data_IF_896797065840
#
_entry.id   IF_896797065840
#
_cell.length_a   1.000
_cell.length_b   1.000
_cell.length_c   1.000
_cell.angle_alpha   90.00
_cell.angle_beta   90.00
_cell.angle_gamma   90.00
#
_symmetry.space_group_name_H-M   'P 1'
#
loop_
_entity.id
_entity.type
_entity.pdbx_description
1 polymer ?
#
# COMPACT_ATOMS: atom_id res chain seq x y z
N UNK A 1 16.79 41.72 -34.97
CA UNK A 1 17.53 40.68 -35.73
C UNK A 1 16.66 39.12 -35.29
N UNK A 2 15.47 39.19 -35.65
CA UNK A 2 14.70 39.36 -36.64
C UNK A 2 14.07 37.90 -37.11
N UNK A 3 12.61 37.50 -36.81
CA UNK A 3 11.98 36.29 -37.36
C UNK A 3 11.80 35.71 -38.56
N UNK A 4 11.57 34.66 -39.05
CA UNK A 4 10.40 34.50 -39.83
C UNK A 4 10.09 33.00 -39.37
N UNK A 5 8.82 32.92 -39.48
CA UNK A 5 7.96 31.31 -39.88
C UNK A 5 7.79 31.25 -41.41
N UNK A 6 7.22 30.25 -41.50
CA UNK A 6 6.50 29.11 -43.07
C UNK A 6 6.83 27.70 -42.90
N UNK A 7 6.44 26.52 -42.64
CA UNK A 7 4.76 26.75 -43.26
C UNK A 7 4.60 26.30 -44.21
N UNK A 8 4.17 24.84 -44.73
CA UNK A 8 2.99 24.78 -45.62
C UNK A 8 3.16 23.05 -45.79
N UNK A 9 1.69 22.62 -45.69
CA UNK A 9 1.25 21.52 -45.52
C UNK A 9 1.27 20.92 -47.04
N UNK A 10 1.86 19.43 -47.12
CA UNK A 10 0.46 19.19 -48.19
C UNK A 10 0.24 17.26 -48.06
N UNK A 11 -1.08 16.88 -47.47
CA UNK A 11 -1.29 15.76 -48.37
C UNK A 11 -1.20 14.98 -49.61
N UNK A 12 -0.52 14.15 -50.32
CA UNK A 12 -1.38 13.03 -50.78
C UNK A 12 -0.04 12.27 -51.24
N UNK A 13 -0.96 10.58 -51.06
CA UNK A 13 -1.32 9.86 -51.50
C UNK A 13 -0.45 9.22 -52.95
N UNK A 14 -0.01 8.45 -53.14
CA UNK A 14 0.73 7.36 -54.13
C UNK A 14 0.21 6.15 -54.08
N UNK A 15 -0.80 5.74 -54.66
CA UNK A 15 -0.82 4.11 -55.79
C UNK A 15 -0.30 4.23 -56.32
N UNK A 16 0.89 2.64 -56.58
CA UNK A 16 0.64 2.01 -57.30
C UNK A 16 1.45 2.18 -59.03
N UNK A 17 2.58 1.74 -59.16
CA UNK A 17 2.57 0.37 -60.38
C UNK A 17 4.38 0.37 -60.53
N UNK A 18 4.90 -0.49 -60.74
CA UNK A 18 5.50 -1.15 -61.76
C UNK A 18 6.90 -0.86 -62.12
N UNK A 19 8.22 -0.87 -61.59
CA UNK A 19 9.13 -1.39 -62.25
C UNK A 19 9.80 -2.61 -62.21
N UNK A 20 9.51 -3.31 -63.04
CA UNK A 20 10.66 -5.14 -62.16
C UNK A 20 11.92 -4.52 -62.94
N UNK A 21 13.30 -4.84 -62.33
CA UNK A 21 14.71 -5.01 -63.37
C UNK A 21 14.89 -6.22 -62.19
N UNK A 22 15.43 -7.41 -62.50
CA UNK A 22 15.57 -9.00 -62.19
C UNK A 22 17.27 -8.70 -61.59
N UNK A 23 17.69 -9.02 -60.46
CA UNK A 23 18.99 -9.42 -60.31
C UNK A 23 19.20 -10.22 -59.06
N UNK A 24 19.66 -11.77 -59.43
CA UNK A 24 19.14 -12.78 -58.25
C UNK A 24 20.61 -12.47 -57.37
N UNK A 25 19.90 -12.31 -55.74
CA UNK A 25 21.20 -12.83 -54.75
C UNK A 25 20.00 -14.10 -53.92
N UNK A 26 20.31 -15.04 -54.13
CA UNK A 26 20.48 -16.24 -53.41
C UNK A 26 21.14 -15.78 -52.44
N UNK A 27 20.45 -15.89 -50.88
CA UNK A 27 20.93 -15.95 -49.61
C UNK A 27 19.82 -16.29 -48.97
N UNK A 28 20.05 -17.79 -48.37
CA UNK A 28 19.57 -18.91 -47.37
C UNK A 28 18.85 -18.03 -46.10
N UNK A 29 17.17 -17.62 -46.06
CA UNK A 29 16.72 -17.62 -45.21
C UNK A 29 15.14 -18.57 -45.11
N UNK A 30 15.68 -19.37 -44.29
CA UNK A 30 14.47 -20.40 -44.10
C UNK A 30 12.99 -19.05 -43.23
N UNK A 31 12.36 -18.91 -44.22
CA UNK A 31 11.06 -18.26 -43.69
C UNK A 31 10.01 -19.36 -42.88
N UNK A 32 10.82 -19.58 -41.71
CA UNK A 32 9.53 -20.31 -41.06
C UNK A 32 8.50 -20.25 -41.40
N UNK A 33 7.17 -20.45 -41.53
CA UNK A 33 6.06 -19.91 -42.12
C UNK A 33 5.48 -19.87 -40.76
N UNK A 34 4.23 -18.68 -40.41
CA UNK A 34 4.02 -18.38 -39.51
C UNK A 34 2.74 -19.31 -38.93
N UNK A 35 2.85 -20.02 -37.85
CA UNK A 35 2.48 -21.57 -37.27
C UNK A 35 0.82 -21.39 -37.78
N UNK A 36 1.08 -21.97 -38.57
CA UNK A 36 -0.67 -22.92 -39.41
C UNK A 36 -1.57 -23.26 -38.36
N UNK A 37 -2.03 -22.66 -38.09
CA UNK A 37 -3.63 -23.30 -37.02
C UNK A 37 -4.05 -24.41 -37.46
N UNK A 38 -3.60 -25.98 -37.40
CA UNK A 38 -4.26 -26.66 -38.55
C UNK A 38 -5.48 -27.38 -37.97
N UNK A 39 -5.89 -26.74 -36.63
CA UNK A 39 -7.16 -26.64 -35.82
C UNK A 39 -7.43 -25.81 -34.93
N UNK A 40 -8.79 -25.05 -34.72
CA UNK A 40 -8.75 -24.53 -33.56
C UNK A 40 -10.13 -25.39 -32.94
N UNK A 41 -9.32 -26.08 -31.47
CA UNK A 41 -10.64 -26.88 -31.11
C UNK A 41 -11.21 -25.56 -29.99
N UNK A 42 -12.93 -25.66 -30.69
CA UNK A 42 -13.68 -24.68 -29.67
C UNK A 42 -14.30 -25.35 -28.89
N UNK A 43 -13.41 -25.36 -27.71
CA UNK A 43 -14.06 -25.72 -26.48
C UNK A 43 -14.90 -25.01 -25.28
N UNK A 44 -15.90 -24.52 -26.37
CA UNK A 44 -16.78 -23.56 -25.60
C UNK A 44 -18.39 -24.27 -26.17
N UNK A 45 -19.32 -24.77 -24.94
CA UNK A 45 -20.16 -24.76 -24.91
C UNK A 45 -20.55 -23.07 -25.46
N UNK A 46 -21.43 -22.68 -26.28
CA UNK A 46 -22.60 -21.35 -26.54
C UNK A 46 -22.66 -20.88 -25.34
N UNK A 47 -22.64 -19.13 -25.28
CA UNK A 47 -22.99 -18.81 -23.68
C UNK A 47 -23.77 -18.81 -23.94
N UNK A 48 -24.45 -20.34 -23.55
CA UNK A 48 -26.09 -20.25 -23.08
C UNK A 48 -27.21 -18.63 -22.06
N UNK A 49 -26.08 -18.21 -21.26
CA UNK A 49 -26.23 -17.22 -20.78
C UNK A 49 -27.08 -16.40 -21.75
N UNK A 50 -26.34 -15.48 -22.85
CA UNK A 50 -26.99 -14.53 -23.26
C UNK A 50 -28.13 -14.84 -24.01
N UNK A 51 -28.32 -16.09 -24.30
CA UNK A 51 -29.61 -16.58 -24.96
C UNK A 51 -30.57 -16.66 -23.43
N UNK A 52 -30.63 -17.44 -22.86
CA UNK A 52 -31.36 -17.63 -21.44
C UNK A 52 -31.40 -16.03 -20.65
N UNK A 53 -30.68 -15.16 -20.79
CA UNK A 53 -31.36 -13.78 -20.15
C UNK A 53 -31.83 -12.83 -20.97
N UNK A 54 -32.80 -12.89 -21.76
CA UNK A 54 -33.38 -12.16 -22.18
C UNK A 54 -33.52 -10.77 -22.71
N UNK A 55 -33.71 -9.84 -23.77
CA UNK A 55 -33.49 -8.76 -23.79
C UNK A 55 -33.67 -7.82 -22.96
N UNK A 56 -32.07 -6.80 -22.77
CA UNK A 56 -31.81 -5.57 -21.69
C UNK A 56 -33.90 -4.78 -22.16
N UNK A 57 -34.79 -4.72 -20.55
CA UNK A 57 -35.77 -4.13 -20.70
C UNK A 57 -36.98 -3.85 -22.31
N UNK A 58 -37.49 -4.89 -22.38
CA UNK A 58 -38.28 -4.99 -23.56
C UNK A 58 -38.57 -3.20 -23.95
N UNK A 59 -37.52 -3.13 -25.08
CA UNK A 59 -38.45 -2.16 -26.04
C UNK A 59 -38.33 -2.43 -27.01
N UNK A 60 -39.88 -2.13 -27.61
CA UNK A 60 -40.94 -2.29 -28.69
C UNK A 60 -40.80 -3.91 -28.87
N UNK A 61 -42.52 -4.14 -28.94
CA UNK A 61 -43.50 -4.96 -29.84
C UNK A 61 -42.31 -5.32 -30.84
N UNK A 62 -42.82 -6.63 -30.76
CA UNK A 62 -42.48 -7.87 -31.69
C UNK A 62 -43.32 -8.71 -31.71
N UNK A 63 -44.47 -8.88 -31.97
CA UNK A 63 -45.36 -10.13 -32.60
C UNK A 63 -44.90 -10.99 -32.63
N UNK A 64 -44.41 -11.90 -31.71
CA UNK A 64 -44.58 -13.73 -31.57
C UNK A 64 -45.86 -14.11 -30.48
N UNK A 65 -46.46 -15.64 -31.15
CA UNK A 65 -47.30 -16.18 -30.38
C UNK A 65 -46.42 -16.52 -29.19
N UNK A 66 -47.80 -16.63 -28.31
CA UNK A 66 -47.97 -16.99 -26.89
C UNK A 66 -47.59 -18.09 -26.55
N UNK A 67 -46.09 -18.36 -26.01
CA UNK A 67 -46.07 -20.09 -25.37
C UNK A 67 -47.35 -19.23 -24.01
N UNK A 68 -47.47 -20.47 -23.84
CA UNK A 68 -48.26 -20.71 -22.63
C UNK A 68 -47.60 -21.31 -21.22
N UNK A 69 -46.97 -20.41 -20.99
CA UNK A 69 -46.27 -20.41 -19.52
C UNK A 69 -46.56 -19.53 -18.54
N UNK A 70 -47.92 -19.17 -18.21
CA UNK A 70 -48.68 -18.56 -16.96
C UNK A 70 -48.28 -18.87 -15.64
N UNK A 71 -46.67 -18.48 -15.45
CA UNK A 71 -46.49 -18.10 -14.15
C UNK A 71 -45.66 -16.81 -14.40
N UNK A 72 -45.93 -15.25 -14.45
CA UNK A 72 -45.16 -14.01 -14.67
C UNK A 72 -44.43 -14.17 -13.03
N UNK A 73 -42.96 -14.71 -13.60
CA UNK A 73 -42.27 -14.78 -12.31
C UNK A 73 -42.25 -13.43 -11.77
N UNK A 74 -42.07 -13.75 -10.25
CA UNK A 74 -42.43 -12.35 -9.44
C UNK A 74 -41.17 -11.28 -9.99
N UNK A 75 -41.75 -10.13 -9.71
CA UNK A 75 -40.43 -8.86 -10.56
C UNK A 75 -39.58 -9.22 -8.72
N UNK A 76 -38.64 -9.22 -9.23
CA UNK A 76 -37.06 -8.44 -8.30
C UNK A 76 -36.45 -7.40 -8.68
N UNK A 77 -36.72 -6.66 -7.66
CA UNK A 77 -36.23 -5.66 -7.56
C UNK A 77 -34.32 -5.34 -7.90
N UNK A 78 -33.83 -6.50 -7.34
CA UNK A 78 -32.32 -6.75 -7.18
C UNK A 78 -32.21 -7.24 -9.11
N UNK A 79 -32.68 -8.20 -9.87
CA UNK A 79 -32.79 -8.40 -11.06
C UNK A 79 -32.85 -7.05 -12.06
N UNK A 80 -34.08 -6.64 -11.60
CA UNK A 80 -34.23 -5.01 -11.98
C UNK A 80 -33.02 -4.45 -12.16
N UNK A 81 -32.41 -3.68 -10.84
CA UNK A 81 -31.38 -3.33 -10.96
C UNK A 81 -29.59 -3.76 -11.63
N UNK A 82 -29.98 -5.33 -11.68
CA UNK A 82 -28.66 -5.55 -12.14
C UNK A 82 -28.70 -5.25 -13.73
N UNK A 83 -29.96 -5.42 -14.16
CA UNK A 83 -30.56 -5.05 -15.94
C UNK A 83 -30.45 -3.84 -15.86
N UNK A 84 -30.76 -3.05 -14.96
CA UNK A 84 -30.42 -1.41 -15.67
C UNK A 84 -29.15 -1.38 -15.89
N UNK A 85 -28.29 -0.57 -16.96
CA UNK A 85 -27.72 -0.24 -17.88
C UNK A 85 -26.62 1.19 -16.83
N UNK A 86 -27.32 1.88 -15.89
CA UNK A 86 -26.44 2.76 -15.24
C UNK A 86 -26.63 2.42 -13.64
N UNK A 87 -27.64 1.81 -13.18
CA UNK A 87 -28.04 1.49 -11.73
C UNK A 87 -27.10 0.19 -11.80
N UNK A 88 -26.79 -0.47 -12.34
CA UNK A 88 -25.62 -1.52 -12.07
C UNK A 88 -24.47 -1.18 -11.91
N UNK A 89 -23.87 -0.05 -12.08
CA UNK A 89 -22.35 0.33 -11.81
C UNK A 89 -22.72 0.94 -10.61
N UNK A 90 -23.51 1.51 -9.89
CA UNK A 90 -23.48 2.60 -8.95
C UNK A 90 -23.79 1.84 -7.93
N UNK A 91 -24.47 0.36 -7.81
CA UNK A 91 -24.95 -0.78 -7.29
C UNK A 91 -23.58 -1.37 -6.70
N UNK A 92 -22.79 -1.72 -7.88
CA UNK A 92 -21.91 -2.68 -7.60
C UNK A 92 -20.46 -2.00 -7.03
N UNK A 93 -20.64 -0.80 -7.25
CA UNK A 93 -19.24 0.43 -6.84
C UNK A 93 -19.56 0.63 -4.81
N UNK A 94 -21.11 0.41 -4.84
CA UNK A 94 -21.11 1.00 -3.20
C UNK A 94 -21.22 -0.47 -2.35
N UNK A 95 -21.14 -2.10 -3.20
CA UNK A 95 -20.94 -3.03 -2.06
C UNK A 95 -19.74 -3.30 -1.60
N UNK A 96 -19.95 -3.35 -0.39
CA UNK A 96 -18.30 -4.13 0.48
C UNK A 96 -18.08 -5.06 -0.08
N UNK A 97 -16.50 -5.16 0.50
CA UNK A 97 -15.57 -6.02 -0.62
C UNK A 97 -15.91 -7.77 -0.76
N UNK A 98 -16.06 -7.97 0.46
CA UNK A 98 -16.57 -9.46 0.95
C UNK A 98 -18.46 -9.52 0.10
N UNK A 99 -19.41 -8.94 0.11
CA UNK A 99 -20.40 -8.80 -0.62
C UNK A 99 -20.55 -8.61 -2.20
N UNK A 100 -19.58 -8.12 -2.45
CA UNK A 100 -19.29 -8.46 -4.01
C UNK A 100 -18.75 -9.37 -4.57
N UNK A 101 -17.97 -10.14 -4.08
CA UNK A 101 -17.22 -11.89 -3.80
C UNK A 101 -18.27 -12.37 -3.72
N UNK A 102 -18.95 -12.32 -3.02
CA UNK A 102 -20.33 -13.09 -3.02
C UNK A 102 -21.34 -13.47 -4.01
N UNK A 103 -21.91 -12.13 -4.10
CA UNK A 103 -22.43 -11.84 -5.38
C UNK A 103 -21.84 -12.68 -7.12
N UNK A 104 -20.39 -12.04 -6.78
CA UNK A 104 -19.65 -12.65 -8.18
C UNK A 104 -20.06 -14.44 -8.39
N UNK A 105 -19.56 -14.84 -6.86
CA UNK A 105 -19.66 -16.26 -6.89
C UNK A 105 -20.81 -16.81 -6.72
N UNK A 106 -22.20 -16.19 -6.14
CA UNK A 106 -23.06 -16.91 -6.02
C UNK A 106 -24.23 -16.82 -7.44
N UNK A 107 -24.35 -15.64 -7.95
CA UNK A 107 -25.32 -14.85 -8.72
C UNK A 107 -24.64 -14.95 -10.11
N UNK A 108 -25.38 -15.63 -11.46
CA UNK A 108 -24.51 -16.06 -12.42
C UNK A 108 -24.39 -14.56 -13.05
N UNK A 109 -26.22 -14.02 -12.96
CA UNK A 109 -26.28 -12.56 -14.12
C UNK A 109 -25.63 -11.43 -13.32
N UNK A 110 -24.93 -11.23 -12.17
CA UNK A 110 -24.08 -10.31 -12.17
C UNK A 110 -22.78 -11.15 -12.39
N UNK A 111 -22.16 -11.95 -12.41
CA UNK A 111 -20.93 -12.10 -12.80
C UNK A 111 -21.00 -12.45 -13.94
N UNK A 112 -21.89 -12.19 -14.54
CA UNK A 112 -21.54 -12.20 -16.25
C UNK A 112 -21.40 -10.61 -16.53
N UNK A 113 -22.29 -10.17 -15.65
CA UNK A 113 -22.36 -8.48 -16.13
C UNK A 113 -21.25 -8.01 -15.46
N UNK A 114 -20.44 -8.08 -14.22
CA UNK A 114 -19.33 -7.95 -14.02
C UNK A 114 -18.42 -7.94 -14.74
N UNK A 115 -17.70 -9.78 -15.53
CA UNK A 115 -16.83 -9.67 -16.15
C UNK A 115 -16.83 -8.81 -17.97
N UNK A 116 -18.24 -8.54 -18.15
CA UNK A 116 -18.21 -7.55 -19.23
C UNK A 116 -17.38 -6.49 -19.06
N UNK A 117 -17.63 -5.89 -18.19
CA UNK A 117 -17.44 -4.79 -17.41
C UNK A 117 -16.02 -4.23 -16.67
N UNK A 118 -15.10 -5.99 -16.23
CA UNK A 118 -14.32 -6.21 -15.37
C UNK A 118 -12.99 -5.49 -15.20
N UNK A 119 -12.52 -4.99 -16.88
CA UNK A 119 -11.79 -3.53 -15.76
C UNK A 119 -11.90 -2.34 -16.45
N UNK A 120 -12.99 -1.92 -16.28
CA UNK A 120 -13.77 -0.50 -15.65
C UNK A 120 -14.34 -0.42 -14.27
N UNK A 121 -14.90 -1.78 -13.81
CA UNK A 121 -15.89 -2.15 -12.93
C UNK A 121 -14.50 -2.25 -11.86
N UNK A 122 -13.30 -2.57 -11.96
CA UNK A 122 -12.61 -3.07 -11.05
C UNK A 122 -11.49 -1.35 -10.55
N UNK A 123 -11.25 -0.82 -12.00
CA UNK A 123 -10.61 0.60 -11.36
C UNK A 123 -11.37 1.38 -10.64
N UNK A 124 -12.21 1.61 -10.85
CA UNK A 124 -13.27 2.46 -10.54
C UNK A 124 -13.79 2.31 -9.11
N UNK A 125 -14.25 0.56 -8.71
CA UNK A 125 -14.43 0.09 -7.51
C UNK A 125 -12.87 0.48 -6.59
N UNK A 126 -11.47 0.38 -7.04
CA UNK A 126 -10.37 0.78 -6.39
C UNK A 126 -10.29 2.41 -6.05
N UNK A 127 -10.82 3.20 -7.27
CA UNK A 127 -10.81 4.49 -6.94
C UNK A 127 -11.97 5.17 -6.04
N UNK A 128 -12.77 4.32 -5.91
CA UNK A 128 -14.01 4.78 -4.92
C UNK A 128 -13.35 4.24 -3.21
N UNK A 129 -13.14 2.98 -3.36
CA UNK A 129 -12.49 2.72 -1.98
C UNK A 129 -11.49 2.77 -1.35
N UNK A 130 -10.64 2.60 -2.49
CA UNK A 130 -9.10 2.83 -2.02
C UNK A 130 -7.94 4.00 -2.67
N UNK A 131 -8.60 4.72 -2.71
CA UNK A 131 -7.96 6.00 -4.18
C UNK A 131 -6.48 6.12 -4.52
N UNK A 132 -6.01 6.21 -2.89
CA UNK A 132 -4.35 6.51 -2.84
C UNK A 132 -3.79 5.07 -2.92
N UNK A 133 -4.20 4.16 -2.73
CA UNK A 133 -3.67 2.74 -2.76
C UNK A 133 -3.80 2.00 -4.01
N UNK A 134 -4.87 2.40 -4.77
CA UNK A 134 -5.17 1.75 -5.92
C UNK A 134 -4.40 2.62 -7.02
N UNK A 135 -3.49 4.08 -6.51
CA UNK A 135 -2.82 4.28 -7.53
C UNK A 135 -1.22 4.19 -7.16
N UNK A 136 -1.07 3.49 -5.84
CA UNK A 136 0.21 3.49 -5.17
C UNK A 136 0.41 2.08 -5.36
N UNK A 137 -0.05 1.43 -5.28
CA UNK A 137 -0.26 -0.68 -5.60
C UNK A 137 -0.72 -0.25 -6.83
N UNK A 138 -0.17 -0.36 -8.18
CA UNK A 138 -0.58 -0.18 -9.32
C UNK A 138 -0.33 -2.08 -9.74
N UNK A 139 -1.53 -2.52 -10.80
CA UNK A 139 -1.66 -3.59 -10.52
C UNK A 139 -0.38 -4.03 -11.85
N UNK A 140 -0.12 -3.47 -12.45
CA UNK A 140 1.32 -3.57 -13.03
C UNK A 140 2.73 -4.11 -12.24
N UNK A 141 2.74 -3.65 -10.65
CA UNK A 141 3.36 -4.72 -9.71
C UNK A 141 3.06 -5.71 -9.81
N UNK A 142 1.84 -5.70 -9.92
CA UNK A 142 1.50 -7.27 -8.97
C UNK A 142 0.86 -8.20 -10.18
N UNK A 143 1.60 -8.39 -10.90
CA UNK A 143 0.94 -9.53 -12.47
C UNK A 143 0.42 -10.32 -11.92
N UNK A 144 0.72 -11.08 -10.61
CA UNK A 144 0.47 -12.48 -10.02
C UNK A 144 -0.62 -12.41 -9.84
N UNK A 145 -1.48 -11.09 -9.46
CA UNK A 145 -2.84 -10.93 -8.96
C UNK A 145 -3.88 -10.64 -10.21
N UNK A 146 -3.59 -10.53 -10.53
CA UNK A 146 -4.22 -10.00 -12.38
C UNK A 146 -4.79 -12.08 -12.89
N UNK A 147 -5.72 -11.36 -13.82
CA UNK A 147 -6.62 -12.24 -14.24
C UNK A 147 -6.35 -12.60 -15.67
N UNK A 148 -5.94 -13.02 -16.58
CA UNK A 148 -6.98 -12.76 -18.37
C UNK A 148 -8.29 -12.29 -18.37
N UNK A 149 -8.37 -11.65 -19.29
CA UNK A 149 -9.80 -11.02 -18.96
C UNK A 149 -11.01 -11.75 -19.71
N UNK A 150 -11.94 -11.48 -19.07
CA UNK A 150 -13.09 -12.80 -18.80
C UNK A 150 -13.58 -12.44 -20.03
N UNK A 151 -13.72 -11.52 -20.78
CA UNK A 151 -14.24 -11.61 -22.27
C UNK A 151 -13.40 -11.71 -23.02
N UNK A 152 -12.06 -12.00 -23.02
CA UNK A 152 -11.15 -12.54 -23.96
C UNK A 152 -10.50 -11.16 -24.77
N UNK A 153 -10.26 -10.30 -24.54
CA UNK A 153 -10.30 -9.43 -25.21
C UNK A 153 -8.61 -9.13 -25.52
N UNK A 154 -8.31 -9.07 -26.67
CA UNK A 154 -7.00 -9.37 -27.07
C UNK A 154 -5.99 -8.45 -26.71
N UNK A 155 -5.04 -8.49 -26.13
CA UNK A 155 -4.00 -7.82 -25.82
C UNK A 155 -3.40 -6.94 -27.41
N UNK A 156 -3.28 -5.21 -26.53
CA UNK A 156 -2.55 -4.90 -27.95
C UNK A 156 -1.50 -5.72 -28.51
N UNK A 157 -1.00 -5.62 -29.93
CA UNK A 157 -0.16 -6.38 -30.77
C UNK A 157 -0.19 -7.76 -30.79
N UNK A 158 -1.06 -8.38 -30.08
CA UNK A 158 -1.06 -10.05 -29.77
C UNK A 158 -2.45 -10.00 -29.37
N UNK A 159 -2.81 -10.39 -30.97
CA UNK A 159 -4.65 -10.66 -30.80
C UNK A 159 -4.79 -11.91 -30.73
N UNK A 160 -3.76 -12.73 -30.97
CA UNK A 160 -4.13 -14.22 -30.42
C UNK A 160 -3.94 -14.30 -28.69
N UNK A 161 -3.65 -13.38 -27.85
CA UNK A 161 -3.33 -13.20 -26.55
C UNK A 161 -4.35 -12.83 -25.71
N UNK A 162 -5.59 -13.40 -24.84
CA UNK A 162 -5.84 -12.00 -23.81
C UNK A 162 -5.36 -11.40 -23.18
N UNK A 163 -5.83 -10.27 -22.92
CA UNK A 163 -4.48 -9.26 -22.18
C UNK A 163 -4.82 -9.62 -21.05
N UNK A 164 -4.16 -9.48 -19.68
CA UNK A 164 -4.38 -9.32 -17.86
C UNK A 164 -4.84 -7.72 -17.91
N UNK A 165 -5.79 -8.65 -16.66
CA UNK A 165 -6.51 -7.44 -16.17
C UNK A 165 -6.42 -7.37 -14.38
N UNK A 166 -6.79 -6.25 -14.03
CA UNK A 166 -6.69 -6.37 -12.10
C UNK A 166 -8.08 -7.38 -11.47
N UNK A 167 -7.78 -8.35 -11.29
CA UNK A 167 -8.59 -9.48 -10.50
C UNK A 167 -9.29 -8.72 -9.12
N UNK A 168 -10.02 -9.32 -8.56
CA UNK A 168 -10.45 -9.10 -7.58
C UNK A 168 -9.65 -9.39 -5.93
N UNK A 169 -8.37 -10.36 -6.55
CA UNK A 169 -7.17 -10.15 -5.62
C UNK A 169 -6.24 -9.25 -5.49
N UNK A 170 -6.37 -8.12 -6.61
CA UNK A 170 -5.82 -7.19 -5.88
C UNK A 170 -6.52 -6.25 -5.14
N UNK A 171 -7.81 -6.06 -5.41
CA UNK A 171 -8.37 -4.64 -4.86
C UNK A 171 -8.36 -5.36 -3.48
N UNK A 172 -8.62 -6.94 -3.12
CA UNK A 172 -8.47 -7.04 -2.16
C UNK A 172 -6.90 -6.76 -1.19
N UNK A 173 -5.59 -6.98 -1.71
CA UNK A 173 -4.87 -6.24 -0.97
C UNK A 173 -4.61 -5.19 -1.21
N UNK A 174 -4.95 -4.04 -2.60
CA UNK A 174 -4.80 -2.91 -1.60
C UNK A 174 -5.64 -2.53 -0.47
N UNK A 175 -7.07 -2.90 -0.58
CA UNK A 175 -8.22 -2.47 0.63
C UNK A 175 -7.33 -2.87 1.91
N UNK A 176 -6.70 -4.02 2.38
CA UNK A 176 -6.02 -4.58 3.32
C UNK A 176 -4.66 -3.62 3.63
N UNK A 177 -3.77 -3.62 2.68
CA UNK A 177 -2.34 -2.54 2.81
C UNK A 177 -3.06 -1.28 3.28
N UNK A 178 -3.84 -0.35 2.41
CA UNK A 178 -4.80 0.97 3.12
C UNK A 178 -4.85 0.59 4.50
N UNK A 179 -5.78 -0.45 4.82
CA UNK A 179 -6.28 -0.64 6.43
C UNK A 179 -5.11 -0.91 7.01
N UNK A 180 -3.64 -1.68 7.01
CA UNK A 180 -2.84 -1.57 7.57
C UNK A 180 -1.81 -0.29 7.87
N UNK A 181 -1.82 0.25 6.74
CA UNK A 181 -1.25 1.13 6.61
C UNK A 181 -2.14 3.03 7.68
N UNK A 182 -3.25 2.85 7.38
CA UNK A 182 -4.11 4.24 8.39
C UNK A 182 -3.71 3.02 9.97
N UNK A 183 -4.12 1.73 10.33
CA UNK A 183 -4.17 1.37 11.44
C UNK A 183 -2.56 1.52 12.18
N UNK A 184 -1.50 1.86 11.22
CA UNK A 184 -0.09 1.93 11.81
C UNK A 184 -0.27 3.60 12.15
N UNK A 185 -0.85 4.30 11.47
CA UNK A 185 -0.74 5.78 12.00
C UNK A 185 -1.33 6.53 12.69
N UNK A 186 -3.05 5.75 12.67
CA UNK A 186 -3.92 5.80 14.25
C UNK A 186 -3.03 5.11 15.09
N UNK A 187 -2.66 4.18 15.65
CA UNK A 187 -1.89 3.74 16.68
C UNK A 187 -0.87 4.79 17.18
N UNK A 188 -0.07 5.01 16.47
CA UNK A 188 0.89 6.02 16.59
C UNK A 188 0.33 7.27 16.81
N UNK A 189 -0.87 7.72 16.27
CA UNK A 189 -1.50 9.21 16.27
C UNK A 189 -2.19 9.15 17.86
N UNK A 190 -2.64 7.94 18.48
CA UNK A 190 -3.08 7.33 19.83
C UNK A 190 -2.54 7.14 20.68
N UNK A 191 -0.94 7.15 20.66
CA UNK A 191 0.19 7.23 21.85
C UNK A 191 0.82 8.67 21.16
N UNK A 192 -0.15 9.39 20.66
CA UNK A 192 1.03 10.84 20.58
C UNK A 192 2.15 11.14 19.51
N UNK A 193 2.38 10.04 19.08
CA UNK A 193 3.31 10.15 17.71
C UNK A 193 2.60 10.70 16.48
N UNK A 194 2.27 11.87 16.10
CA UNK A 194 1.18 12.20 15.04
C UNK A 194 2.27 12.35 14.39
N UNK A 195 1.62 12.51 13.06
CA UNK A 195 2.42 12.33 11.69
C UNK A 195 1.14 13.47 11.01
N UNK A 196 2.17 14.13 9.94
CA UNK A 196 1.44 14.79 8.29
C UNK A 196 0.74 13.57 7.58
N UNK A 197 -0.63 14.34 7.65
CA UNK A 197 -1.05 12.74 6.63
C UNK A 197 -0.59 12.46 5.13
N UNK A 198 -0.28 13.45 4.70
CA UNK A 198 1.16 12.80 3.47
C UNK A 198 1.72 11.42 3.82
N UNK A 199 2.43 11.54 5.15
CA UNK A 199 2.48 10.21 5.24
C UNK A 199 2.05 9.06 5.47
N UNK A 200 0.47 8.61 4.78
CA UNK A 200 -0.33 7.88 4.28
C UNK A 200 0.32 7.41 2.65
N UNK A 201 0.60 7.99 2.06
CA UNK A 201 1.22 8.42 0.80
C UNK A 201 2.17 7.19 0.74
N UNK A 202 3.18 8.24 1.89
CA UNK A 202 4.94 7.58 1.92
C UNK A 202 4.68 6.57 2.23
N UNK A 203 3.89 6.11 3.20
CA UNK A 203 3.96 4.89 4.47
C UNK A 203 3.48 3.57 3.38
N UNK A 204 2.58 3.82 2.31
CA UNK A 204 2.89 3.20 0.91
C UNK A 204 3.82 3.35 0.27
N UNK A 205 4.40 3.89 -0.58
CA UNK A 205 5.50 4.49 -1.30
C UNK A 205 6.44 3.18 -0.80
N UNK A 206 6.94 3.30 0.69
CA UNK A 206 7.96 2.37 1.29
C UNK A 206 7.20 1.00 1.37
N UNK A 207 6.33 0.42 1.07
CA UNK A 207 5.66 -0.69 1.24
C UNK A 207 5.85 -1.33 -0.04
N UNK A 208 6.08 -0.81 -1.09
CA UNK A 208 6.06 -1.06 -2.44
C UNK A 208 7.84 -1.14 -2.31
N UNK A 209 8.41 -0.21 -2.10
CA UNK A 209 10.30 -0.55 -1.87
C UNK A 209 10.79 -1.70 -1.20
N UNK A 210 9.99 -2.02 0.34
CA UNK A 210 10.19 -3.04 0.70
C UNK A 210 10.09 -4.32 -0.12
N UNK A 211 9.21 -4.65 -1.10
CA UNK A 211 8.58 -5.72 -1.84
C UNK A 211 9.27 -5.87 -3.48
N UNK A 212 10.21 -4.60 -3.38
CA UNK A 212 11.25 -5.03 -4.55
C UNK A 212 12.23 -5.64 -4.27
N UNK A 213 12.64 -7.13 -5.08
CA UNK A 213 13.93 -7.58 -5.12
C UNK A 213 14.76 -6.93 -5.61
N UNK A 214 14.96 -6.47 -6.28
CA UNK A 214 16.84 -6.72 -6.54
C UNK A 214 17.26 -4.73 -6.02
N UNK A 215 18.17 -4.77 -6.21
CA UNK A 215 18.94 -2.74 -5.13
C UNK A 215 18.47 -2.28 -6.75
N UNK A 216 18.91 -2.60 -8.03
CA UNK A 216 18.60 -1.67 -9.13
C UNK A 216 17.08 -1.46 -9.67
N UNK A 217 16.09 -2.50 -8.65
CA UNK A 217 14.42 -2.10 -8.97
C UNK A 217 14.48 -0.88 -7.94
N UNK A 218 15.13 -0.88 -6.73
CA UNK A 218 14.61 -0.07 -5.50
C UNK A 218 15.81 1.43 -5.71
N UNK A 219 16.79 0.97 -6.22
CA UNK A 219 17.48 2.56 -6.88
C UNK A 219 16.40 2.94 -8.04
N UNK A 220 16.09 2.90 -9.01
CA UNK A 220 15.45 3.51 -10.00
C UNK A 220 13.83 3.61 -9.95
N UNK A 221 13.33 3.06 -8.49
CA UNK A 221 12.00 3.74 -7.89
C UNK A 221 12.20 4.83 -7.07
N UNK A 222 13.21 5.03 -6.38
CA UNK A 222 13.47 5.84 -5.40
C UNK A 222 13.99 6.77 -6.25
N UNK A 223 14.97 6.72 -7.22
CA UNK A 223 15.59 7.79 -8.01
C UNK A 223 14.15 8.94 -9.23
N UNK A 224 13.36 7.82 -9.05
CA UNK A 224 12.14 8.43 -10.08
C UNK A 224 11.54 9.78 -9.03
N UNK A 225 11.63 11.06 -9.55
CA UNK A 225 10.48 12.24 -8.39
C UNK A 225 9.54 12.36 -8.42
N UNK A 226 8.82 11.64 -9.69
CA UNK A 226 7.58 11.37 -10.06
C UNK A 226 6.63 10.73 -9.25
N UNK A 227 7.68 9.62 -8.57
CA UNK A 227 7.11 8.97 -7.88
C UNK A 227 7.42 9.23 -5.96
N UNK A 228 8.85 9.47 -6.21
CA UNK A 228 9.41 9.64 -4.88
C UNK A 228 9.69 11.13 -5.00
N UNK A 229 8.41 12.20 -4.13
CA UNK A 229 8.69 13.52 -4.44
C UNK A 229 9.53 13.81 -3.03
N UNK A 230 10.48 15.06 -3.20
CA UNK A 230 11.44 15.50 -1.87
C UNK A 230 10.12 15.08 -0.30
N UNK A 231 9.30 15.54 -0.75
CA UNK A 231 8.11 15.55 1.00
C UNK A 231 8.02 14.32 0.90
N UNK A 232 7.87 13.52 0.03
CA UNK A 232 7.74 11.81 0.73
C UNK A 232 9.04 11.43 1.15
N UNK A 233 10.67 11.70 0.98
CA UNK A 233 11.86 11.88 1.32
C UNK A 233 11.65 12.31 2.81
N UNK A 234 11.62 13.44 3.15
CA UNK A 234 11.55 14.15 4.25
C UNK A 234 10.49 13.33 5.39
N UNK A 235 9.24 13.21 4.79
CA UNK A 235 8.16 12.78 5.75
C UNK A 235 8.36 11.47 6.00
N UNK A 236 9.27 10.60 5.42
CA UNK A 236 9.58 9.14 5.70
C UNK A 236 10.35 9.37 6.79
N UNK A 237 11.44 9.87 6.68
CA UNK A 237 12.55 10.29 7.72
C UNK A 237 12.20 10.69 9.05
N UNK A 238 10.96 11.86 8.61
CA UNK A 238 10.43 12.68 9.83
C UNK A 238 9.45 11.12 10.34
N UNK A 239 8.86 10.52 9.85
CA UNK A 239 7.91 8.87 10.54
C UNK A 239 8.92 8.11 11.17
N UNK A 240 10.64 7.82 10.69
CA UNK A 240 11.15 7.26 11.58
C UNK A 240 11.49 7.92 13.05
N UNK A 241 11.62 9.26 13.20
CA UNK A 241 12.03 9.70 14.26
C UNK A 241 10.42 9.06 15.52
N UNK A 242 9.49 9.51 14.64
CA UNK A 242 8.26 9.15 15.28
C UNK A 242 8.61 7.66 16.13
N UNK A 243 8.56 6.50 15.29
CA UNK A 243 8.82 5.20 15.12
C UNK A 243 9.61 5.10 16.58
N UNK A 244 10.68 5.49 16.64
CA UNK A 244 11.80 5.54 17.59
C UNK A 244 11.59 6.16 18.87
N UNK A 245 10.90 6.97 19.07
CA UNK A 245 10.22 7.58 20.14
C UNK A 245 9.31 7.18 20.50
N UNK A 246 8.21 6.08 19.93
CA UNK A 246 7.49 5.13 20.03
C UNK A 246 8.00 3.83 20.74
N UNK A 247 9.26 3.08 20.00
CA UNK A 247 9.58 2.05 20.51
C UNK A 247 10.93 2.29 21.68
N UNK A 248 11.45 3.62 22.05
CA UNK A 248 12.35 3.92 22.88
C UNK A 248 11.65 4.73 24.29
N UNK A 249 10.19 4.45 24.40
CA UNK A 249 9.35 4.89 25.87
C UNK A 249 10.02 3.78 26.64
N UNK A 250 9.82 4.28 27.53
CA UNK A 250 10.52 3.31 29.08
C UNK A 250 9.54 2.88 29.48
N UNK A 251 8.27 3.66 28.95
CA UNK A 251 6.84 3.08 30.02
C UNK A 251 6.07 2.20 28.93
N UNK A 252 5.53 2.46 27.57
CA UNK A 252 4.97 1.67 26.59
C UNK A 252 5.55 1.50 25.40
N UNK A 253 6.71 1.14 24.94
CA UNK A 253 8.00 0.92 24.46
C UNK A 253 9.04 -0.42 25.14
N UNK A 254 9.71 -1.26 23.77
CA UNK A 254 10.22 -2.28 24.18
C UNK A 254 12.24 -1.81 24.55
N UNK A 255 12.12 -0.42 24.73
CA UNK A 255 13.14 0.74 25.34
C UNK A 255 14.22 0.52 24.15
N UNK A 256 14.10 -0.16 23.14
CA UNK A 256 15.21 -0.29 22.12
C UNK A 256 15.01 0.32 20.55
N UNK A 257 15.79 1.34 20.61
CA UNK A 257 15.67 2.35 19.53
C UNK A 257 15.94 1.48 18.03
N UNK A 258 16.50 0.66 17.61
CA UNK A 258 17.01 0.06 16.55
C UNK A 258 15.75 -1.15 16.22
N UNK A 259 15.05 -1.19 17.10
CA UNK A 259 13.26 -2.20 16.58
C UNK A 259 12.65 -1.82 15.84
N UNK A 260 12.82 -0.14 15.20
CA UNK A 260 12.10 0.49 13.99
C UNK A 260 12.35 0.01 12.87
N UNK A 261 14.14 0.16 12.72
CA UNK A 261 14.34 -0.35 11.21
C UNK A 261 14.57 -1.81 11.04
N UNK A 262 14.98 -2.72 12.32
CA UNK A 262 14.80 -4.48 12.50
C UNK A 262 13.15 -4.64 11.98
N UNK A 263 12.41 -3.85 12.31
CA UNK A 263 10.48 -4.56 11.77
C UNK A 263 10.38 -3.22 10.48
N UNK A 264 11.05 -2.37 9.83
CA UNK A 264 11.07 -1.81 8.39
C UNK A 264 11.79 -2.50 7.63
N UNK A 265 12.76 -3.48 7.72
CA UNK A 265 14.01 -4.33 6.99
C UNK A 265 12.76 -5.67 6.66
N UNK A 266 11.45 -5.60 7.17
CA UNK A 266 11.04 -6.69 6.56
C UNK A 266 10.52 -7.15 5.79
N UNK A 267 9.88 -7.65 4.63
CA UNK A 267 9.11 -8.05 3.57
C UNK A 267 8.31 -7.09 3.51
N UNK A 268 7.25 -6.80 4.68
CA UNK A 268 5.86 -6.23 4.64
C UNK A 268 5.93 -5.51 6.16
N UNK A 269 4.93 -4.50 5.63
CA UNK A 269 4.31 -3.48 7.25
C UNK A 269 3.40 -4.22 7.91
N UNK A 270 3.39 -5.23 7.53
CA UNK A 270 2.42 -6.00 8.44
C UNK A 270 3.06 -6.97 9.83
N UNK A 271 4.03 -7.04 9.87
CA UNK A 271 4.97 -7.36 10.79
C UNK A 271 4.84 -5.96 12.12
N UNK A 272 5.29 -5.26 11.49
CA UNK A 272 4.99 -3.40 12.22
C UNK A 272 3.93 -3.34 12.91
N UNK A 273 3.03 -3.42 11.75
CA UNK A 273 1.75 -3.55 12.83
C UNK A 273 1.27 -4.18 13.56
N UNK A 274 1.82 -5.61 13.17
CA UNK A 274 1.20 -6.69 14.11
C UNK A 274 2.01 -5.80 15.60
N UNK A 275 3.15 -5.70 15.90
CA UNK A 275 3.90 -5.46 16.70
C UNK A 275 3.42 -3.97 17.56
N UNK A 276 2.69 -3.13 16.74
CA UNK A 276 2.62 -1.85 17.48
C UNK A 276 0.72 -2.22 17.63
N UNK A 277 -0.20 -3.03 17.08
CA UNK A 277 -1.42 -3.65 17.87
C UNK A 277 -1.72 -4.41 19.02
N UNK A 278 -0.13 -4.93 19.22
CA UNK A 278 0.36 -5.94 20.15
C UNK A 278 -0.01 -7.24 19.58
N UNK A 279 -0.88 -7.51 18.89
CA UNK A 279 -0.94 -9.05 17.56
C UNK A 279 -0.11 -9.91 18.01
N UNK A 280 1.23 -9.20 17.75
CA UNK A 280 2.70 -10.02 17.67
C UNK A 280 3.60 -9.54 18.98
N UNK A 281 3.52 -10.17 20.35
CA UNK A 281 4.48 -9.92 21.34
C UNK A 281 6.05 -10.12 20.93
N UNK A 282 7.14 -9.82 20.88
CA UNK A 282 8.33 -10.03 20.63
C UNK A 282 8.60 -10.35 22.33
N UNK A 283 9.14 -11.37 21.66
CA UNK A 283 10.22 -12.18 22.86
C UNK A 283 11.52 -12.43 22.23
N UNK A 284 12.45 -13.14 23.37
CA UNK A 284 14.26 -13.08 23.09
C UNK A 284 14.26 -13.99 22.00
N UNK A 285 13.50 -15.15 21.69
CA UNK A 285 13.64 -15.96 20.53
C UNK A 285 13.02 -15.36 19.40
N UNK A 286 11.78 -15.20 19.43
CA UNK A 286 11.09 -14.52 17.90
C UNK A 286 12.55 -13.26 17.40
N UNK A 287 12.89 -12.31 18.45
CA UNK A 287 13.38 -11.42 18.20
C UNK A 287 14.66 -11.58 17.37
N UNK A 288 15.50 -12.88 17.93
CA UNK A 288 16.60 -13.55 17.27
C UNK A 288 16.63 -13.71 16.47
N UNK A 289 15.26 -14.45 16.33
CA UNK A 289 15.07 -15.26 14.63
C UNK A 289 14.89 -14.03 13.85
N UNK A 290 13.76 -13.53 13.97
CA UNK A 290 13.93 -12.22 13.28
C UNK A 290 15.15 -11.43 12.31
N UNK A 291 15.95 -10.97 13.84
CA UNK A 291 17.42 -10.27 13.26
C UNK A 291 18.20 -11.39 12.36
N UNK A 292 18.07 -12.55 12.71
CA UNK A 292 19.07 -13.43 12.09
C UNK A 292 18.36 -13.71 10.78
N UNK A 293 17.24 -13.48 10.51
CA UNK A 293 16.45 -13.58 8.92
C UNK A 293 17.23 -12.43 8.57
N UNK A 294 17.30 -11.11 8.58
CA UNK A 294 16.64 -9.79 8.66
C UNK A 294 18.55 -9.51 8.22
N UNK A 295 19.56 -9.52 9.21
CA UNK A 295 21.23 -8.71 8.73
C UNK A 295 22.21 -10.16 8.35
N UNK A 296 22.88 -9.20 7.49
CA UNK A 296 23.56 -10.48 7.18
C UNK A 296 24.96 -10.40 8.36
N UNK A 297 25.72 -11.87 8.36
CA UNK A 297 26.36 -11.82 9.31
C UNK A 297 27.17 -11.10 9.53
N UNK A 298 28.02 -10.29 8.72
CA UNK A 298 29.03 -9.24 8.76
C UNK A 298 28.38 -7.86 9.50
N UNK A 299 27.31 -7.80 9.63
CA UNK A 299 26.56 -6.78 10.45
C UNK A 299 25.76 -7.19 11.42
N UNK A 300 26.80 -8.19 12.32
CA UNK A 300 25.93 -8.84 14.01
C UNK A 300 27.00 -9.40 14.01
N UNK A 301 27.02 -9.12 15.37
CA UNK A 301 27.98 -9.97 16.59
C UNK A 301 27.81 -10.91 16.91
N UNK A 302 27.87 -12.27 16.07
CA UNK A 302 27.58 -13.59 16.33
C UNK A 302 28.26 -14.01 17.76
N UNK A 303 29.53 -13.54 17.71
CA UNK A 303 30.52 -14.12 19.04
C UNK A 303 29.85 -13.54 20.36
N UNK A 304 29.09 -12.33 20.62
CA UNK A 304 28.47 -12.08 21.84
C UNK A 304 26.95 -12.79 21.88
N UNK A 305 26.31 -12.94 20.98
CA UNK A 305 24.61 -13.59 20.79
C UNK A 305 25.02 -15.26 20.62
N UNK A 306 25.15 -16.09 21.80
CA UNK A 306 24.61 -17.24 21.89
C UNK A 306 23.60 -17.97 21.49
N UNK A 307 22.56 -17.03 21.35
CA UNK A 307 21.34 -17.74 20.75
C UNK A 307 21.34 -18.05 19.21
N UNK A 308 21.96 -16.59 18.03
CA UNK A 308 22.70 -16.63 16.92
C UNK A 308 23.41 -17.70 16.63
N UNK A 309 24.53 -17.58 17.25
CA UNK A 309 25.49 -18.99 17.16
C UNK A 309 24.43 -20.41 17.60
N UNK A 310 23.76 -20.69 18.28
CA UNK A 310 22.99 -22.02 18.49
C UNK A 310 22.38 -22.49 17.11
N UNK A 311 21.95 -21.24 16.34
CA UNK A 311 21.34 -21.16 14.96
C UNK A 311 21.66 -21.52 14.52
N UNK A 312 23.26 -21.66 14.19
CA UNK A 312 24.23 -21.55 12.78
C UNK A 312 24.33 -22.97 12.79
N UNK A 313 24.83 -23.58 14.17
CA UNK A 313 24.94 -25.24 14.12
C UNK A 313 24.30 -26.17 13.53
N UNK A 314 23.06 -25.90 13.01
CA UNK A 314 21.86 -26.31 12.22
C UNK A 314 22.40 -26.35 10.96
N UNK A 315 22.15 -27.37 9.63
CA UNK A 315 22.31 -28.12 8.41
C UNK A 315 21.83 -26.43 7.46
N UNK A 316 21.20 -26.14 7.82
CA UNK A 316 20.49 -24.79 7.22
C UNK A 316 20.66 -23.58 7.62
N UNK A 317 21.86 -23.00 7.27
CA UNK A 317 22.41 -21.52 7.66
C UNK A 317 21.20 -20.69 7.85
N UNK A 318 20.41 -20.22 8.94
CA UNK A 318 19.60 -19.61 8.57
C UNK A 318 19.21 -17.74 8.37
N UNK A 319 20.68 -17.37 8.15
CA UNK A 319 21.22 -15.67 8.33
C UNK A 319 21.52 -15.36 7.41
N UNK A 320 20.65 -14.09 7.13
CA UNK A 320 20.73 -12.85 6.19
C UNK A 320 19.77 -13.42 4.87
N UNK A 321 19.06 -14.30 4.57
CA UNK A 321 18.12 -14.36 3.46
C UNK A 321 17.36 -13.04 3.22
N UNK A 322 17.16 -12.09 4.30
CA UNK A 322 16.39 -10.78 3.83
C UNK A 322 17.77 -9.83 3.21
N UNK A 323 18.75 -9.75 3.62
CA UNK A 323 19.70 -8.78 2.95
C UNK A 323 20.42 -9.34 1.96
N UNK A 324 19.54 -10.18 0.97
CA UNK A 324 20.36 -10.65 -0.30
C UNK A 324 18.86 -10.45 -1.32
N UNK A 325 19.21 -10.19 -2.43
CA UNK A 325 18.49 -10.45 -3.83
C UNK A 325 17.63 -11.20 -3.86
N UNK A 326 16.49 -11.19 -4.25
CA UNK A 326 15.33 -12.24 -4.51
C UNK A 326 15.31 -13.26 -2.83
N UNK A 327 15.51 -12.42 -2.09
CA UNK A 327 15.66 -12.86 -0.62
C UNK A 327 15.68 -14.26 -0.46
N UNK A 328 17.30 -14.90 -1.18
CA UNK A 328 17.70 -16.33 -1.15
C UNK A 328 18.91 -16.24 -1.10
N UNK A 329 19.65 -16.98 -0.62
CA UNK A 329 20.85 -17.04 0.20
C UNK A 329 22.20 -16.32 -0.82
N UNK A 330 21.89 -17.33 -2.63
CA UNK A 330 22.76 -17.19 -3.88
C UNK A 330 22.29 -15.30 -4.05
N UNK A 331 21.55 -14.56 -3.61
CA UNK A 331 21.53 -13.21 -4.37
C UNK A 331 22.69 -12.61 -3.82
N UNK A 332 23.17 -11.47 -4.79
CA UNK A 332 23.90 -10.37 -4.47
C UNK A 332 23.29 -9.89 -3.02
N UNK A 333 24.22 -9.03 -2.08
CA UNK A 333 23.98 -8.48 -1.10
C UNK A 333 23.11 -7.08 -1.61
N UNK A 334 21.62 -6.40 -0.86
CA UNK A 334 20.65 -5.54 -0.98
C UNK A 334 20.91 -5.00 0.22
N UNK A 335 20.89 -3.57 -0.17
CA UNK A 335 21.05 -2.54 0.99
C UNK A 335 19.25 -2.59 1.53
N UNK A 336 19.30 -2.03 2.96
CA UNK A 336 17.98 -2.10 3.79
C UNK A 336 17.36 -0.85 3.12
N UNK A 337 15.84 -1.28 2.86
CA UNK A 337 14.95 0.17 2.00
C UNK A 337 15.21 1.60 3.09
N UNK A 338 15.20 1.09 4.63
CA UNK A 338 15.22 2.31 5.09
C UNK A 338 16.46 3.01 5.07
N UNK A 339 17.69 2.66 4.85
CA UNK A 339 19.00 3.33 4.57
C UNK A 339 18.78 3.69 3.18
N UNK A 340 18.75 3.18 2.24
CA UNK A 340 18.76 3.79 0.71
C UNK A 340 17.36 4.81 0.49
N UNK A 341 16.53 4.66 1.70
CA UNK A 341 15.51 6.29 1.57
C UNK A 341 16.26 7.12 2.33
N UNK A 342 17.24 6.75 3.32
CA UNK A 342 17.83 7.81 3.75
C UNK A 342 18.96 8.47 2.75
N UNK A 343 20.34 7.33 2.18
CA UNK A 343 20.48 7.70 1.46
C UNK A 343 20.31 8.90 -0.10
N UNK A 344 19.09 8.50 -0.41
CA UNK A 344 18.41 9.32 -1.50
C UNK A 344 18.08 10.70 -1.04
N UNK A 345 17.90 11.02 0.70
CA UNK A 345 17.57 11.93 0.94
C UNK A 345 19.05 12.71 1.13
N UNK A 346 20.02 11.93 1.70
CA UNK A 346 21.55 13.30 1.58
C UNK A 346 21.79 13.07 0.00
N UNK A 347 21.78 11.99 -1.53
CA UNK A 347 21.63 12.41 -2.27
C UNK A 347 21.16 13.88 -3.09
N UNK A 348 20.34 14.09 -2.68
CA UNK A 348 18.95 15.33 -2.95
C UNK A 348 19.22 16.50 -2.42
N UNK A 349 19.95 16.58 -1.08
CA UNK A 349 20.35 17.56 -0.03
C UNK A 349 18.82 18.31 0.45
N UNK A 350 18.27 17.11 1.10
CA UNK A 350 17.27 17.65 1.67
C UNK A 350 17.30 18.16 2.78
N UNK A 351 18.54 17.89 3.39
CA UNK A 351 19.13 18.25 5.27
C UNK A 351 17.84 18.15 5.73
N UNK A 352 17.13 16.82 5.98
CA UNK A 352 16.14 16.57 6.88
C UNK A 352 16.28 16.81 8.00
N UNK A 353 17.82 16.64 8.63
CA UNK A 353 18.26 16.64 9.79
C UNK A 353 17.64 18.28 10.97
N UNK A 354 17.81 19.42 10.12
CA UNK A 354 17.26 20.81 9.98
C UNK A 354 16.03 20.84 10.87
N UNK A 355 15.13 19.49 10.40
CA UNK A 355 13.53 19.51 10.73
C UNK A 355 13.42 18.61 12.23
N UNK A 356 14.78 18.01 12.70
CA UNK A 356 14.61 16.79 13.45
C UNK A 356 14.29 17.41 15.16
N UNK A 357 14.58 18.93 15.33
CA UNK A 357 13.91 18.92 16.84
C UNK A 357 12.33 19.48 16.89
N UNK A 358 12.35 20.55 15.46
CA UNK A 358 10.43 20.82 15.52
C UNK A 358 9.69 19.31 15.23
N UNK A 359 10.58 18.27 14.81
CA UNK A 359 9.35 17.45 14.45
C UNK A 359 9.15 16.22 15.80
N UNK A 360 10.42 16.60 16.84
CA UNK A 360 10.25 15.52 17.81
C UNK A 360 8.61 16.34 18.52
N UNK A 361 8.39 18.05 18.73
CA UNK A 361 7.25 18.51 19.06
C UNK A 361 6.37 18.26 18.16
N UNK A 362 6.44 18.42 16.85
CA UNK A 362 4.75 17.92 16.07
C UNK A 362 3.57 17.18 16.81
N UNK A 363 2.69 18.24 16.88
CA UNK A 363 1.67 17.30 17.22
C UNK A 363 1.38 17.09 18.58
N UNK A 364 2.60 17.45 19.88
CA UNK A 364 2.25 17.39 21.26
C UNK A 364 1.80 19.03 21.18
N UNK A 365 2.10 20.01 20.20
CA UNK A 365 1.65 21.15 20.87
C UNK A 365 0.98 21.89 19.15
N UNK A 366 -0.22 22.73 19.35
CA UNK A 366 -1.23 23.14 18.07
C UNK A 366 -0.51 24.41 17.78
N UNK A 367 0.01 24.26 16.70
CA UNK A 367 1.16 25.63 15.86
C UNK A 367 -0.27 26.97 16.14
N UNK A 368 -1.14 26.81 16.10
CA UNK A 368 -1.95 28.21 16.04
C UNK A 368 -2.17 28.63 17.11
N UNK A 369 -2.74 27.98 18.32
CA UNK A 369 -3.00 28.08 19.33
C UNK A 369 -1.87 28.22 20.62
N UNK A 370 -0.60 27.67 20.19
CA UNK A 370 0.63 27.39 20.99
C UNK A 370 -0.06 26.46 22.71
N UNK A 371 -1.25 25.99 22.66
CA UNK A 371 -1.44 25.19 23.66
C UNK A 371 -1.07 23.54 23.05
N UNK A 372 -1.08 22.43 24.38
CA UNK A 372 -1.11 21.14 24.11
C UNK A 372 -2.20 20.37 23.43
N UNK A 373 -2.19 19.60 22.65
CA UNK A 373 -2.87 18.92 22.09
C UNK A 373 -3.19 17.46 23.04
N UNK A 374 -4.50 17.23 23.43
CA UNK A 374 -5.10 16.56 23.74
C UNK A 374 -4.55 15.38 23.03
N UNK A 375 -4.25 14.37 24.06
CA UNK A 375 -3.86 12.70 23.36
C UNK A 375 -4.89 11.96 23.72
N UNK A 376 -5.70 11.01 22.14
CA UNK A 376 -6.21 9.87 22.97
C UNK A 376 -5.89 8.99 23.58
N UNK A 377 -6.02 8.53 24.73
CA UNK A 377 -5.84 7.58 26.06
C UNK A 377 -6.77 6.48 25.39
N UNK A 378 -6.14 5.30 25.23
CA UNK A 378 -6.65 4.20 25.59
C UNK A 378 -5.85 3.05 26.62
N UNK A 379 -5.90 3.04 27.84
CA UNK A 379 -6.20 2.28 29.27
C UNK A 379 -5.43 1.07 28.89
N UNK A 380 -4.67 0.40 29.13
CA UNK A 380 -4.35 -1.39 28.74
C UNK A 380 -5.65 -2.02 29.38
N UNK A 381 -6.36 -2.55 29.03
CA UNK A 381 -8.12 -3.09 29.07
C UNK A 381 -9.28 -2.15 29.16
N UNK A 382 -8.94 -1.17 28.65
CA UNK A 382 -10.19 -0.11 28.53
C UNK A 382 -10.46 -1.00 27.34
N UNK A 383 -12.16 -0.50 26.83
CA UNK A 383 -12.17 -0.87 25.64
C UNK A 383 -12.62 0.29 24.71
N UNK A 384 -12.46 1.62 25.46
CA UNK A 384 -13.29 2.75 25.12
C UNK A 384 -12.07 3.71 24.91
N UNK A 385 -11.67 4.54 24.06
CA UNK A 385 -10.66 5.43 23.60
C UNK A 385 -11.24 6.42 24.49
N UNK A 386 -10.60 7.69 25.54
CA UNK A 386 -10.90 8.66 26.22
C UNK A 386 -9.91 9.43 25.74
N UNK A 387 -10.42 11.01 25.06
CA UNK A 387 -9.69 12.18 24.68
C UNK A 387 -10.11 12.89 25.87
N UNK A 388 -9.13 13.54 26.38
CA UNK A 388 -9.05 14.65 27.37
C UNK A 388 -9.51 15.78 26.74
N UNK A 389 -10.27 16.83 27.37
CA UNK A 389 -10.68 18.08 27.07
C UNK A 389 -9.46 19.11 26.53
N UNK A 390 -8.45 18.66 27.49
CA UNK A 390 -6.80 19.72 27.01
C UNK A 390 -6.16 18.71 27.28
N UNK A 391 -4.70 19.29 26.32
CA UNK A 391 -3.26 18.61 26.32
C UNK A 391 -2.52 18.72 27.77
N UNK A 392 -1.99 17.33 27.84
CA UNK A 392 -1.12 17.63 28.99
C UNK A 392 0.34 18.08 29.36
N UNK A 393 0.95 18.70 29.97
CA UNK A 393 0.10 18.88 31.34
C UNK A 393 -0.33 20.01 31.48
N UNK A 394 -1.90 20.12 32.30
CA UNK A 394 -2.21 21.40 31.79
C UNK A 394 -1.28 22.57 32.85
N UNK A 395 -2.05 23.39 32.29
CA UNK A 395 -1.02 24.50 32.66
C UNK A 395 -0.76 25.03 34.58
N UNK A 396 -2.14 24.94 35.14
CA UNK A 396 -2.11 25.05 36.21
C UNK A 396 -0.89 23.67 37.14
N UNK A 397 -0.88 22.47 36.43
CA UNK A 397 -0.08 20.95 37.19
C UNK A 397 1.30 21.64 36.75
N UNK A 398 1.61 22.34 35.63
CA UNK A 398 2.95 22.91 35.25
C UNK A 398 3.34 24.34 35.92
N UNK A 399 2.76 24.73 36.70
CA UNK A 399 3.05 25.66 37.36
C UNK A 399 3.19 25.62 39.10
N UNK A 400 2.37 24.67 39.14
CA UNK A 400 2.19 23.95 40.35
C UNK A 400 3.45 23.17 40.61
N UNK A 401 3.84 22.11 39.40
CA UNK A 401 5.06 21.45 39.44
C UNK A 401 6.38 22.48 39.54
N UNK A 402 6.29 23.64 38.65
CA UNK A 402 7.85 24.55 38.75
C UNK A 402 7.76 24.95 40.22
N UNK A 403 7.02 25.41 40.47
CA UNK A 403 7.18 25.86 42.07
C UNK A 403 7.33 25.11 43.12
N UNK A 404 7.07 23.64 43.09
CA UNK A 404 7.93 22.68 43.74
C UNK A 404 9.19 22.32 43.59
N UNK A 405 9.55 22.31 42.40
CA UNK A 405 11.02 22.15 41.48
C UNK A 405 11.76 22.97 42.41
N UNK A 406 11.23 24.48 41.87
CA UNK A 406 11.99 25.54 42.58
C UNK A 406 12.39 25.87 44.15
N UNK A 407 11.02 25.35 44.54
CA UNK A 407 11.81 25.20 46.19
C UNK A 407 12.51 24.19 46.66
N UNK A 408 12.75 23.03 45.78
CA UNK A 408 13.34 21.86 46.07
C UNK A 408 14.75 22.01 45.68
N UNK A 409 14.75 23.05 44.50
CA UNK A 409 16.68 23.23 43.95
C UNK A 409 16.52 24.79 44.96
N UNK A 410 15.62 25.56 45.67
CA UNK A 410 16.41 26.37 46.83
C UNK A 410 16.33 27.93 46.05
N UNK A 411 15.44 27.71 44.67
CA UNK A 411 15.23 28.74 43.91
C UNK A 411 14.29 29.51 44.70
N UNK A 412 13.30 29.31 45.24
CA UNK A 412 12.70 29.92 46.03
C UNK A 412 12.86 29.52 47.32
N UNK A 413 12.96 29.88 48.50
CA UNK A 413 12.88 29.99 49.89
C UNK A 413 11.80 29.23 50.02
N UNK A 414 11.81 27.87 50.86
CA UNK A 414 10.33 27.51 51.12
C UNK A 414 9.89 28.45 52.67
N UNK A 415 8.63 29.29 51.92
CA UNK A 415 8.15 29.98 53.56
C UNK A 415 8.14 29.20 54.50
N UNK A 416 8.83 29.15 55.48
CA UNK A 416 8.39 28.69 57.16
C UNK A 416 7.19 29.20 57.83
N UNK A 417 6.00 28.72 57.31
CA UNK A 417 5.32 28.89 57.73
C UNK A 417 4.60 28.58 58.70
N UNK A 418 4.58 28.94 60.19
CA UNK A 418 3.78 28.75 61.29
C UNK A 418 3.65 27.05 62.27
N UNK A 419 5.02 26.92 62.62
CA UNK A 419 4.96 26.33 63.90
C UNK A 419 3.50 26.66 64.63
N UNK A 420 2.66 25.72 64.44
CA UNK A 420 1.52 25.71 65.48
C UNK A 420 2.35 25.55 66.98
N UNK A 421 1.98 26.83 67.68
CA UNK A 421 2.30 26.53 69.13
C UNK A 421 1.29 25.54 69.73
N UNK A 422 2.00 24.19 69.85
CA UNK A 422 1.32 23.14 70.88
C UNK A 422 1.57 23.87 72.36
N UNK A 423 1.04 24.83 72.64
CA UNK A 423 1.52 25.23 74.42
C UNK A 423 -0.06 26.19 74.55
N UNK A 424 -0.74 24.59 74.79
CA UNK A 424 -1.60 25.10 76.24
C UNK A 424 -2.68 24.07 76.32
#
# INVERSE_FOLDING_TARGET
>A
MDLDFHSTSDNRKRTAEDTSTTTEISALHSQDPAPRVLRRYHHRHRNVASEMWGLDISSSQTDSPPRNDTQKRPFSVYKAILRHNNLFFQFALRLPYSSIIDLYAIDKEFHYRLNKYSVSLIHDYARRNAHLAGHIFSWVLYPQLCISDPMLRPMNERQWLARDVPGFRWIGMILWRQNIVRSILTILGMEGHRVPAACEATLMKFWCLMEMKSTKLRLSFLNDKEIWADADIINFQLLLVKLDMRFSDPVLGNGCCQLASMLLSQKSLSTLWKVLSGKLKLNYEKTTNMVAKTYHADDVDIQMQVLIHDLMDGEDDPLGPLAHEGWHRDGAKMEHAVDMVIAEGIRRDLHVQKYYVDFILYGFTDERTGKNVPLPRQLRGEKNVKVPSGGWPEKKLRDDTIKELDVLFGVVERKKGNTMDIST
#
